data_IF_052155930906
#
_entry.id   IF_052155930906
#
_cell.length_a   1.000
_cell.length_b   1.000
_cell.length_c   1.000
_cell.angle_alpha   90.00
_cell.angle_beta   90.00
_cell.angle_gamma   90.00
#
_symmetry.space_group_name_H-M   'P 1'
#
loop_
_entity.id
_entity.type
_entity.pdbx_description
1 polymer ?
#
# COMPACT_ATOMS: atom_id res chain seq x y z
N UNK A 1 -25.49 10.57 -13.93
CA UNK A 1 -25.21 10.98 -12.31
C UNK A 1 -24.15 10.23 -11.66
N UNK A 2 -23.00 10.37 -12.03
CA UNK A 2 -21.41 9.67 -10.86
C UNK A 2 -21.53 10.74 -9.83
N UNK A 3 -22.37 10.76 -8.48
CA UNK A 3 -22.10 11.38 -7.85
C UNK A 3 -20.27 10.79 -7.06
N UNK A 4 -19.83 11.59 -6.86
CA UNK A 4 -18.06 11.83 -6.10
C UNK A 4 -18.30 10.82 -5.30
N UNK A 5 -17.78 9.49 -5.62
CA UNK A 5 -17.77 8.91 -4.42
C UNK A 5 -16.49 8.55 -3.49
N UNK A 6 -16.69 9.81 -2.65
CA UNK A 6 -15.36 9.54 -1.71
C UNK A 6 -15.34 8.64 -0.68
N UNK A 7 -14.26 8.35 -0.47
CA UNK A 7 -13.65 7.08 0.47
C UNK A 7 -14.14 7.83 2.31
N UNK A 8 -15.02 6.91 2.22
CA UNK A 8 -15.72 7.27 4.02
C UNK A 8 -14.30 6.51 4.60
N UNK A 9 -14.61 6.67 5.87
CA UNK A 9 -13.35 6.60 7.19
C UNK A 9 -13.72 5.30 7.48
N UNK A 10 -14.73 4.54 7.14
CA UNK A 10 -14.41 2.92 7.19
C UNK A 10 -13.75 2.46 5.96
N UNK A 11 -14.16 2.44 5.08
CA UNK A 11 -13.24 2.46 3.86
C UNK A 11 -11.57 2.88 4.13
N UNK A 12 -11.36 3.93 4.28
CA UNK A 12 -9.56 4.76 4.53
C UNK A 12 -9.25 3.19 5.65
N UNK A 13 -10.05 3.04 6.30
CA UNK A 13 -9.27 2.25 7.80
C UNK A 13 -9.10 0.47 6.97
N UNK A 14 -10.12 0.14 6.47
CA UNK A 14 -9.41 -1.19 5.29
C UNK A 14 -8.72 -0.78 4.58
N UNK A 15 -8.32 -0.06 4.15
CA UNK A 15 -7.55 0.37 3.32
C UNK A 15 -5.81 0.65 4.16
N UNK A 16 -6.27 1.00 5.18
CA UNK A 16 -4.60 1.32 5.76
C UNK A 16 -4.10 -0.38 6.21
N UNK A 17 -5.37 -1.25 6.48
CA UNK A 17 -5.19 -2.85 6.81
C UNK A 17 -4.75 -3.43 5.23
N UNK A 18 -5.44 -3.43 4.28
CA UNK A 18 -4.68 -3.48 3.42
C UNK A 18 -3.29 -3.55 3.03
N UNK A 19 -2.96 -1.80 3.22
CA UNK A 19 -1.43 -1.13 2.90
C UNK A 19 -0.38 -2.04 3.73
N UNK A 20 -0.74 -1.97 4.90
CA UNK A 20 -0.29 -2.51 6.29
C UNK A 20 0.00 -4.14 5.47
N UNK A 21 -1.01 -4.68 5.44
CA UNK A 21 -0.46 -6.51 4.92
C UNK A 21 0.60 -6.16 4.08
N UNK A 22 0.11 -5.61 2.78
CA UNK A 22 0.87 -5.44 1.35
C UNK A 22 2.76 -5.09 2.13
N UNK A 23 2.64 -4.09 2.98
CA UNK A 23 3.85 -4.07 3.09
C UNK A 23 4.56 -5.27 4.02
N UNK A 24 3.71 -6.05 4.70
CA UNK A 24 4.51 -7.20 5.18
C UNK A 24 4.92 -8.45 4.23
N UNK A 25 3.94 -8.37 3.52
CA UNK A 25 4.49 -9.70 2.20
C UNK A 25 5.48 -9.09 1.46
N UNK A 26 5.81 -7.67 0.81
CA UNK A 26 6.27 -7.60 0.30
C UNK A 26 7.37 -7.68 1.26
N UNK A 27 7.79 -7.54 2.28
CA UNK A 27 9.16 -7.37 2.95
C UNK A 27 9.29 -8.82 3.02
N UNK A 28 8.27 -9.78 3.39
CA UNK A 28 8.71 -11.11 2.92
C UNK A 28 9.13 -12.18 2.10
N UNK A 29 8.60 -11.39 0.70
CA UNK A 29 9.19 -11.43 -0.48
C UNK A 29 10.91 -11.42 -0.80
N UNK A 30 11.12 -9.92 -0.07
CA UNK A 30 12.09 -9.14 -0.05
C UNK A 30 13.10 -10.04 0.64
N UNK A 31 12.45 -10.51 1.66
CA UNK A 31 13.49 -11.23 2.45
C UNK A 31 14.23 -12.87 1.73
N UNK A 32 12.85 -13.62 1.00
CA UNK A 32 13.29 -14.96 1.11
C UNK A 32 13.84 -14.56 -0.71
N UNK A 33 13.31 -13.88 -1.69
CA UNK A 33 14.42 -13.39 -2.32
C UNK A 33 15.80 -13.12 -2.29
N UNK A 34 16.18 -12.89 -1.09
CA UNK A 34 17.93 -13.26 -0.55
C UNK A 34 18.45 -14.28 0.23
N UNK A 35 17.30 -15.19 0.29
CA UNK A 35 17.59 -16.40 1.20
C UNK A 35 17.52 -17.76 -0.16
N UNK A 36 16.81 -17.71 -0.94
CA UNK A 36 16.30 -18.59 -1.58
C UNK A 36 17.53 -18.85 -2.78
N UNK A 37 17.96 -20.12 -2.91
CA UNK A 37 19.23 -20.41 -3.85
C UNK A 37 18.66 -21.37 -5.37
N UNK A 38 17.41 -20.93 -5.48
CA UNK A 38 16.55 -21.12 -6.84
C UNK A 38 16.33 -19.75 -7.41
N UNK A 39 16.88 -19.67 -8.36
CA UNK A 39 17.26 -18.84 -9.20
C UNK A 39 16.06 -17.97 -9.57
N UNK A 40 15.22 -19.17 -10.32
CA UNK A 40 13.63 -18.49 -11.26
C UNK A 40 12.66 -18.10 -10.35
N UNK A 41 12.72 -19.17 -8.23
CA UNK A 41 12.28 -18.48 -7.57
C UNK A 41 12.41 -17.32 -7.05
N UNK A 42 13.77 -16.84 -6.89
CA UNK A 42 14.53 -15.76 -6.61
C UNK A 42 14.07 -14.64 -7.41
N UNK A 43 13.90 -15.07 -8.68
CA UNK A 43 13.31 -13.92 -9.59
C UNK A 43 12.08 -14.00 -9.64
N UNK A 44 11.27 -14.87 -9.10
CA UNK A 44 9.90 -14.78 -9.29
C UNK A 44 9.38 -13.62 -7.45
N UNK A 45 9.85 -13.99 -6.83
CA UNK A 45 9.76 -13.13 -5.13
C UNK A 45 10.37 -11.93 -5.52
N UNK A 46 11.35 -11.78 -6.35
CA UNK A 46 11.80 -10.02 -6.83
C UNK A 46 10.68 -9.65 -7.45
N UNK A 47 9.92 -10.33 -8.85
CA UNK A 47 8.83 -9.51 -9.23
C UNK A 47 7.58 -9.43 -8.72
N UNK A 48 7.46 -10.51 -7.09
CA UNK A 48 6.19 -10.21 -6.15
C UNK A 48 6.55 -8.80 -5.34
N UNK A 49 7.80 -8.58 -5.37
CA UNK A 49 8.34 -7.39 -4.44
C UNK A 49 8.07 -6.52 -5.34
N UNK A 50 8.73 -6.53 -6.03
CA UNK A 50 8.40 -4.64 -7.24
C UNK A 50 6.91 -4.51 -7.38
N UNK A 51 6.24 -5.58 -7.62
CA UNK A 51 4.41 -5.37 -8.14
C UNK A 51 3.76 -5.09 -6.66
N UNK A 52 4.03 -5.47 -5.56
CA UNK A 52 3.47 -4.99 -4.53
C UNK A 52 3.99 -3.47 -4.27
N UNK A 53 5.10 -3.21 -4.03
CA UNK A 53 5.74 -1.95 -4.37
C UNK A 53 4.38 -0.94 -5.23
N UNK A 54 4.17 -1.05 -6.38
CA UNK A 54 3.24 -0.30 -7.56
C UNK A 54 1.62 -0.48 -6.06
N UNK A 55 1.23 -1.47 -5.65
CA UNK A 55 0.33 -1.84 -5.53
C UNK A 55 -0.03 -0.67 -4.10
N UNK A 56 1.31 -0.92 -3.54
CA UNK A 56 1.36 0.00 -1.78
C UNK A 56 1.37 1.48 -2.16
N UNK A 57 1.96 1.89 -3.51
CA UNK A 57 2.18 3.06 -3.77
C UNK A 57 0.44 3.46 -4.19
N UNK A 58 -0.25 3.03 -5.65
CA UNK A 58 -1.59 3.23 -5.85
C UNK A 58 -2.46 2.77 -4.80
N UNK A 59 -2.65 2.56 -3.63
CA UNK A 59 -3.51 1.82 -2.49
C UNK A 59 -3.13 3.65 -1.08
N UNK A 60 -1.54 4.18 -1.57
CA UNK A 60 -1.61 5.11 -0.62
C UNK A 60 -2.28 6.03 -1.34
N UNK A 61 -2.29 6.56 -2.62
CA UNK A 61 -2.69 7.45 -3.45
C UNK A 61 -4.21 7.58 -3.00
N UNK A 62 -4.88 6.37 -3.24
CA UNK A 62 -6.31 5.95 -2.86
C UNK A 62 -6.75 6.58 -1.37
N UNK A 63 -5.39 6.18 -0.55
CA UNK A 63 -5.87 6.76 1.16
C UNK A 63 -6.01 8.29 0.65
N UNK A 64 -5.12 9.09 0.49
CA UNK A 64 -5.10 10.53 -0.10
C UNK A 64 -6.40 11.03 -0.85
N UNK A 65 -7.15 10.28 -1.47
CA UNK A 65 -7.98 10.57 -1.87
C UNK A 65 -9.76 10.92 -0.87
N UNK A 66 -9.49 10.25 0.36
CA UNK A 66 -10.44 9.79 1.69
C UNK A 66 -10.85 10.94 2.03
N UNK A 67 -12.01 11.08 2.83
CA UNK A 67 -12.64 12.20 3.37
C UNK A 67 -12.10 12.19 4.67
N UNK A 68 -11.04 11.33 5.46
CA UNK A 68 -9.82 11.50 5.92
C UNK A 68 -9.13 12.48 6.29
N UNK A 69 -8.56 12.51 4.55
CA UNK A 69 -7.50 13.40 4.09
C UNK A 69 -7.83 14.54 3.59
N UNK A 70 -8.55 15.56 5.30
CA UNK A 70 -8.37 17.01 4.68
C UNK A 70 -7.37 17.50 5.23
N UNK A 71 -6.54 18.27 4.35
CA UNK A 71 -5.18 19.26 4.08
C UNK A 71 -5.39 20.06 5.21
N UNK A 72 -6.53 20.50 5.85
CA UNK A 72 -6.78 21.37 7.03
C UNK A 72 -6.74 20.90 8.84
N UNK A 73 -6.01 19.20 8.57
CA UNK A 73 -5.88 18.70 10.13
C UNK A 73 -4.38 18.77 10.14
N UNK A 74 -3.29 19.30 9.72
CA UNK A 74 -2.05 19.75 10.05
C UNK A 74 -2.21 20.78 11.48
N UNK A 75 -1.68 20.54 12.73
CA UNK A 75 -1.82 21.60 13.73
C UNK A 75 -0.14 22.50 12.98
N UNK A 76 -0.43 23.45 12.37
CA UNK A 76 0.60 24.91 11.97
C UNK A 76 1.38 24.69 13.20
N UNK A 77 2.58 24.18 13.27
CA UNK A 77 3.78 23.75 14.09
C UNK A 77 4.45 25.43 13.79
N UNK A 78 4.03 26.03 14.65
CA UNK A 78 4.90 27.28 15.27
C UNK A 78 6.30 26.65 15.98
#
# INVERSE_FOLDING_TARGET
MLEGKRISPHETFELHEIVSFKNICATKASAMAGLVTDEELSTLLQQDFTTSQEHIAELKDLIQSSELWDENQLPNNH
#
